data_IF_602216835588
#
_entry.id   IF_602216835588
#
_cell.length_a   1.000
_cell.length_b   1.000
_cell.length_c   1.000
_cell.angle_alpha   90.00
_cell.angle_beta   90.00
_cell.angle_gamma   90.00
#
_symmetry.space_group_name_H-M   'P 1'
#
loop_
_entity.id
_entity.type
_entity.pdbx_description
1 polymer ?
#
# COMPACT_ATOMS: atom_id res chain seq x y z
N UNK A 1 -0.40 8.62 -4.11
CA UNK A 1 -0.36 6.71 -4.71
C UNK A 1 -1.64 6.38 -3.51
N UNK A 2 -1.63 5.53 -2.86
CA UNK A 2 -3.05 5.50 -1.47
C UNK A 2 -1.54 4.97 -0.32
N UNK A 3 -1.42 5.29 0.74
CA UNK A 3 -1.09 5.01 2.30
C UNK A 3 -2.36 4.64 2.86
N UNK A 4 -2.16 3.16 3.80
CA UNK A 4 -2.79 3.23 4.76
C UNK A 4 -2.15 3.40 6.28
N UNK A 5 -2.35 4.29 7.13
CA UNK A 5 -2.16 4.87 7.54
C UNK A 5 -2.62 3.96 9.28
N UNK A 6 -1.76 2.95 9.84
CA UNK A 6 -1.62 2.51 10.93
C UNK A 6 -2.16 1.10 10.86
N UNK A 7 -2.35 0.34 9.32
CA UNK A 7 -2.67 -0.72 9.35
C UNK A 7 -1.29 -1.52 9.13
N UNK A 8 -1.20 -2.61 9.66
CA UNK A 8 -0.09 -3.42 9.54
C UNK A 8 -0.46 -4.84 8.24
N UNK A 9 0.45 -4.29 7.18
CA UNK A 9 0.29 -5.23 5.59
C UNK A 9 1.56 -4.92 5.08
N UNK A 10 1.53 -5.59 4.16
CA UNK A 10 2.88 -6.23 3.24
C UNK A 10 3.44 -4.68 2.67
N UNK A 11 4.61 -4.34 2.89
CA UNK A 11 5.15 -3.41 2.41
C UNK A 11 4.90 -3.37 1.39
N UNK A 12 4.93 -4.41 0.07
CA UNK A 12 4.45 -3.77 -1.30
C UNK A 12 3.11 -3.30 -1.58
N UNK A 13 1.99 -3.15 -0.35
CA UNK A 13 0.91 -2.14 -0.77
C UNK A 13 0.96 -1.25 -0.11
N UNK A 14 2.22 -1.03 0.73
CA UNK A 14 1.64 -0.09 1.77
C UNK A 14 1.86 1.77 0.98
N UNK A 15 1.90 1.66 -0.34
CA UNK A 15 1.30 2.86 -1.50
C UNK A 15 2.50 3.96 -1.05
N UNK A 16 3.95 3.66 -1.01
CA UNK A 16 5.35 4.39 -0.46
C UNK A 16 6.02 4.05 -2.17
N UNK A 17 5.67 4.50 -3.60
CA UNK A 17 6.32 4.14 -4.60
C UNK A 17 8.14 4.37 -4.28
N UNK A 18 8.69 3.41 -4.93
CA UNK A 18 10.18 3.17 -4.65
C UNK A 18 11.00 2.74 -3.30
N UNK A 19 10.26 2.71 -2.38
CA UNK A 19 10.63 2.41 -1.06
C UNK A 19 10.09 1.06 -0.53
N UNK A 20 8.84 1.37 -0.78
CA UNK A 20 7.57 -0.32 -0.70
C UNK A 20 7.61 -1.08 -1.14
N UNK A 21 7.80 -2.69 -0.58
CA UNK A 21 8.05 -3.52 -1.51
C UNK A 21 8.31 -4.99 -0.92
N UNK A 22 8.46 -5.87 -2.01
CA UNK A 22 8.53 -7.52 -1.34
C UNK A 22 10.05 -8.41 -2.15
N UNK A 23 10.91 -8.35 -1.58
CA UNK A 23 12.00 -8.79 -2.71
C UNK A 23 12.76 -8.33 -3.18
N UNK A 24 12.61 -8.51 -4.76
CA UNK A 24 12.95 -7.54 -5.85
C UNK A 24 12.06 -7.17 -6.20
N UNK A 25 10.37 -6.61 -5.99
CA UNK A 25 9.53 -5.84 -6.25
C UNK A 25 9.10 -4.75 -5.68
N UNK A 26 9.33 -3.52 -6.14
CA UNK A 26 8.60 -2.22 -5.67
C UNK A 26 7.39 -2.03 -6.08
N UNK A 27 6.52 -1.14 -4.94
CA UNK A 27 5.39 -0.51 -4.92
C UNK A 27 5.77 0.41 -6.58
N UNK A 28 4.84 0.28 -7.48
CA UNK A 28 4.81 0.52 -8.24
C UNK A 28 3.90 2.87 -8.06
N UNK A 29 4.84 3.69 -8.97
CA UNK A 29 3.37 4.67 -8.82
C UNK A 29 2.56 4.12 -9.28
N UNK A 30 1.46 4.79 -9.43
CA UNK A 30 -0.03 4.54 -10.17
C UNK A 30 0.04 5.91 -11.04
N UNK A 31 -0.06 5.69 -12.25
CA UNK A 31 0.08 6.44 -13.30
C UNK A 31 -0.88 7.27 -14.36
N UNK A 32 -1.55 8.43 -14.22
CA UNK A 32 -2.52 8.68 -14.63
C UNK A 32 -3.14 7.57 -15.68
N UNK A 33 -4.34 7.30 -15.32
CA UNK A 33 -5.23 6.30 -15.89
C UNK A 33 -4.57 4.47 -16.05
N UNK A 34 -3.57 4.51 -15.15
CA UNK A 34 -3.17 3.24 -14.24
C UNK A 34 -3.80 2.45 -13.32
N UNK A 35 -4.18 0.99 -13.12
CA UNK A 35 -4.92 0.43 -12.03
C UNK A 35 -3.58 -0.20 -10.81
N UNK A 36 -3.77 -0.21 -9.61
CA UNK A 36 -2.71 -0.90 -9.02
C UNK A 36 -4.02 -1.59 -7.82
N UNK A 37 -4.06 -3.06 -7.57
CA UNK A 37 -4.69 -3.69 -6.74
C UNK A 37 -4.22 -3.98 -5.74
N UNK A 38 -4.53 -3.56 -4.23
CA UNK A 38 -4.50 -3.49 -2.94
C UNK A 38 -4.91 -4.95 -2.51
N UNK A 39 -4.04 -5.91 -2.04
CA UNK A 39 -4.98 -6.55 -0.98
C UNK A 39 -4.29 -6.74 0.66
N UNK A 40 -4.90 -6.81 1.25
CA UNK A 40 -4.93 -6.80 3.39
C UNK A 40 -5.60 -7.69 3.50
N UNK A 41 -4.77 -8.32 4.91
CA UNK A 41 -6.01 -8.35 5.80
C UNK A 41 -5.47 -8.18 7.16
N UNK A 42 -5.97 -7.24 7.52
CA UNK A 42 -6.09 -6.83 9.36
C UNK A 42 -6.12 -7.32 10.30
N UNK A 43 -4.86 -7.71 11.08
CA UNK A 43 -4.81 -8.70 12.16
C UNK A 43 -5.58 -8.39 13.00
N UNK A 44 -6.00 -7.06 13.24
CA UNK A 44 -6.60 -6.00 14.14
C UNK A 44 -7.56 -5.13 13.87
N UNK A 45 -8.78 -5.27 14.53
CA UNK A 45 -9.83 -4.02 14.63
C UNK A 45 -9.27 -2.78 15.06
N UNK A 46 -9.75 -1.51 14.57
CA UNK A 46 -10.04 -0.33 14.88
C UNK A 46 -9.94 0.91 14.31
N UNK A 47 -9.92 2.01 14.24
CA UNK A 47 -10.00 2.94 13.27
C UNK A 47 -9.25 3.45 12.74
N UNK A 48 -8.97 3.47 11.35
CA UNK A 48 -7.57 3.44 10.11
C UNK A 48 -8.51 4.84 9.54
N UNK A 49 -7.23 5.14 8.94
CA UNK A 49 -7.75 6.08 7.60
C UNK A 49 -6.52 5.86 6.14
N UNK A 50 -6.81 6.27 5.05
CA UNK A 50 -6.49 6.32 3.78
C UNK A 50 -5.91 7.83 3.59
N UNK A 51 -5.11 8.19 2.65
CA UNK A 51 -4.80 9.17 1.69
C UNK A 51 -3.89 9.24 0.59
N UNK A 52 -3.39 9.86 -0.19
CA UNK A 52 -2.35 10.37 -1.08
C UNK A 52 -1.26 10.53 -1.11
#
# INVERSE_FOLDING_TARGET
TVHWHGIELESYYDGVPGWGGIDDKHTPAVEPGETFKVRMIPPRSGTFWYHS
#
